data_IF_620467094373
#
_entry.id   IF_620467094373
#
_cell.length_a   1.000
_cell.length_b   1.000
_cell.length_c   1.000
_cell.angle_alpha   90.00
_cell.angle_beta   90.00
_cell.angle_gamma   90.00
#
_symmetry.space_group_name_H-M   'P 1'
#
loop_
_entity.id
_entity.type
_entity.pdbx_description
1 polymer ?
#
# COMPACT_ATOMS: atom_id res chain seq x y z
N UNK A 1 -3.99 17.13 -49.56
CA UNK A 1 -3.95 17.77 -48.23
C UNK A 1 -2.97 17.30 -47.94
N UNK A 2 -1.47 18.29 -47.49
CA UNK A 2 -0.25 17.71 -47.33
C UNK A 2 0.15 16.98 -46.26
N UNK A 3 1.16 15.92 -46.55
CA UNK A 3 2.06 15.13 -46.09
C UNK A 3 2.28 15.35 -44.52
N UNK A 4 2.65 16.32 -44.08
CA UNK A 4 2.98 17.33 -43.25
C UNK A 4 1.96 17.54 -41.97
N UNK A 5 0.23 17.51 -42.64
CA UNK A 5 -0.55 17.43 -42.30
C UNK A 5 -1.25 16.06 -41.39
N UNK A 6 -0.14 15.16 -42.09
CA UNK A 6 -0.88 14.56 -41.38
C UNK A 6 0.43 13.48 -40.21
N UNK A 7 1.88 14.05 -40.38
CA UNK A 7 2.64 13.66 -39.70
C UNK A 7 1.90 14.69 -38.28
N UNK A 8 1.79 16.02 -38.38
CA UNK A 8 1.05 16.55 -37.33
C UNK A 8 -0.06 16.26 -36.54
N UNK A 9 -1.43 15.47 -37.11
CA UNK A 9 -2.03 14.64 -36.90
C UNK A 9 -1.75 13.15 -35.89
N UNK A 10 -0.53 12.75 -36.41
CA UNK A 10 -0.23 11.43 -36.07
C UNK A 10 0.13 11.69 -34.78
N UNK A 11 1.19 12.76 -34.41
CA UNK A 11 2.36 13.42 -33.34
C UNK A 11 1.35 13.66 -32.28
N UNK A 12 0.41 14.32 -32.35
CA UNK A 12 -0.98 14.69 -31.75
C UNK A 12 -1.60 13.32 -30.99
N UNK A 13 -1.75 12.89 -31.85
CA UNK A 13 -2.81 11.82 -31.33
C UNK A 13 -2.02 11.02 -30.49
N UNK A 14 -1.08 10.47 -30.70
CA UNK A 14 0.02 9.76 -29.85
C UNK A 14 0.89 10.51 -28.55
N UNK A 15 0.81 11.84 -28.68
CA UNK A 15 0.85 12.51 -27.60
C UNK A 15 -0.23 12.49 -26.47
N UNK A 16 -1.77 12.61 -26.92
CA UNK A 16 -2.94 12.40 -25.94
C UNK A 16 -2.95 11.01 -25.85
N UNK A 17 -2.44 9.92 -26.41
CA UNK A 17 -2.09 8.85 -25.68
C UNK A 17 -1.57 8.39 -24.77
N UNK A 18 -0.34 8.76 -25.19
CA UNK A 18 0.63 8.63 -24.19
C UNK A 18 0.37 9.33 -22.88
N UNK A 19 -0.84 10.64 -23.12
CA UNK A 19 -1.18 11.44 -21.52
C UNK A 19 -2.30 10.81 -20.78
N UNK A 20 -3.01 9.81 -21.86
CA UNK A 20 -4.14 9.43 -21.05
C UNK A 20 -3.53 7.73 -20.55
N UNK A 21 -3.01 7.14 -20.89
CA UNK A 21 -2.12 6.21 -20.07
C UNK A 21 -1.29 6.81 -19.35
N UNK A 22 -0.39 8.03 -19.41
CA UNK A 22 0.45 8.17 -18.29
C UNK A 22 -0.75 8.64 -16.57
N UNK A 23 -2.02 9.16 -17.24
CA UNK A 23 -2.82 9.76 -16.02
C UNK A 23 -3.51 8.52 -15.62
N UNK A 24 -4.03 7.58 -16.11
CA UNK A 24 -3.96 6.00 -15.93
C UNK A 24 -3.06 5.38 -14.60
N UNK A 25 -2.10 5.64 -14.68
CA UNK A 25 -0.54 4.77 -14.41
C UNK A 25 -0.60 5.82 -13.07
N UNK A 26 -0.55 6.99 -12.81
CA UNK A 26 -0.54 7.64 -11.73
C UNK A 26 -1.67 7.91 -10.75
N UNK A 27 -2.94 7.13 -11.29
CA UNK A 27 -4.17 6.82 -10.81
C UNK A 27 -4.25 5.58 -9.84
N UNK A 28 -3.09 5.06 -10.23
CA UNK A 28 -3.00 3.26 -9.92
C UNK A 28 -2.08 4.03 -8.61
N UNK A 29 -0.96 4.74 -8.97
CA UNK A 29 0.37 4.74 -7.67
C UNK A 29 -0.62 4.21 -5.97
N UNK A 30 0.00 3.28 -5.70
CA UNK A 30 -0.53 3.34 -4.22
C UNK A 30 -0.70 4.73 -3.63
N UNK A 31 -1.41 5.00 -2.81
CA UNK A 31 -1.69 6.04 -1.94
C UNK A 31 -0.91 6.08 -0.80
N UNK A 32 0.04 7.30 -0.53
CA UNK A 32 0.88 7.19 0.14
C UNK A 32 0.23 7.49 1.72
N UNK A 33 0.92 6.92 2.80
CA UNK A 33 0.03 6.40 4.00
C UNK A 33 0.92 6.38 4.88
N UNK A 34 0.64 6.63 6.12
CA UNK A 34 1.53 7.14 6.73
C UNK A 34 0.99 6.14 7.75
N UNK A 35 1.97 4.81 8.70
CA UNK A 35 1.48 3.59 9.53
C UNK A 35 1.78 4.37 11.34
N UNK A 36 1.17 4.42 11.67
CA UNK A 36 1.40 4.68 13.70
C UNK A 36 1.32 3.50 14.47
N UNK A 37 2.38 3.47 14.70
CA UNK A 37 1.98 1.62 15.76
C UNK A 37 2.02 2.47 17.31
N UNK A 38 0.89 1.76 17.51
CA UNK A 38 0.60 2.28 19.08
C UNK A 38 0.97 1.31 19.81
N UNK A 39 1.06 1.09 21.08
CA UNK A 39 1.04 0.17 22.12
C UNK A 39 -0.26 -1.11 21.96
N UNK A 40 -0.36 -1.84 20.97
CA UNK A 40 -1.30 -3.00 20.81
C UNK A 40 -1.99 -2.65 19.77
N UNK A 41 -1.88 -1.23 19.26
CA UNK A 41 -2.94 -0.77 18.08
C UNK A 41 -2.09 -0.23 16.90
N UNK A 42 -2.55 -0.40 16.03
CA UNK A 42 -1.93 -0.15 14.29
C UNK A 42 -3.04 0.66 13.62
N UNK A 43 -2.82 2.32 13.47
CA UNK A 43 -3.30 3.32 12.80
C UNK A 43 -2.74 3.48 11.39
N UNK A 44 -3.25 3.12 10.28
CA UNK A 44 -3.22 3.79 9.22
C UNK A 44 -3.81 5.31 8.69
N UNK A 45 -3.10 5.54 8.35
CA UNK A 45 -3.39 7.08 7.82
C UNK A 45 -3.12 7.69 6.66
N UNK A 46 -3.92 7.51 5.69
CA UNK A 46 -3.66 8.53 4.26
C UNK A 46 -4.56 9.29 3.88
N UNK A 47 -4.92 10.40 3.04
CA UNK A 47 -5.63 11.41 2.58
C UNK A 47 -6.99 11.17 2.31
N UNK A 48 -7.40 9.61 1.99
CA UNK A 48 -8.17 9.50 1.85
C UNK A 48 -8.89 8.23 2.64
N UNK A 49 -8.19 7.75 3.27
CA UNK A 49 -8.50 6.48 3.95
C UNK A 49 -7.42 6.78 5.27
N UNK A 50 -8.78 6.73 6.27
CA UNK A 50 -8.15 6.40 8.09
C UNK A 50 -8.66 5.17 8.45
N UNK A 51 -7.77 4.32 9.41
CA UNK A 51 -7.58 2.69 9.55
C UNK A 51 -7.29 2.48 11.06
N UNK A 52 -7.91 2.44 11.92
CA UNK A 52 -7.58 2.00 13.63
C UNK A 52 -7.87 0.86 13.90
N UNK A 53 -6.82 0.15 14.41
CA UNK A 53 -7.42 -1.39 14.87
C UNK A 53 -6.38 -2.07 15.60
N UNK A 54 -6.76 -3.24 16.16
CA UNK A 54 -5.49 -3.76 16.85
C UNK A 54 -4.93 -5.32 15.25
N UNK A 55 -3.46 -5.28 15.55
CA UNK A 55 -2.70 -6.51 14.50
C UNK A 55 -3.87 -7.66 15.56
N UNK A 56 -4.06 -9.06 14.27
CA UNK A 56 -4.67 -9.68 14.77
C UNK A 56 -2.90 -10.54 14.27
N UNK A 57 -3.40 -11.61 14.88
CA UNK A 57 -2.38 -13.02 15.04
C UNK A 57 -2.48 -13.59 13.38
N UNK A 58 -3.62 -12.90 12.61
CA UNK A 58 -3.82 -13.92 11.42
C UNK A 58 -2.93 -13.38 10.57
N UNK A 59 -2.01 -12.09 10.86
CA UNK A 59 -1.02 -11.22 10.05
C UNK A 59 0.33 -12.79 9.83
N UNK A 60 0.38 -12.25 8.24
CA UNK A 60 1.32 -12.87 7.55
C UNK A 60 2.86 -12.33 7.35
N UNK A 61 3.96 -12.80 7.61
CA UNK A 61 5.20 -11.99 7.50
C UNK A 61 5.75 -12.50 6.40
N UNK A 62 5.79 -12.24 4.94
CA UNK A 62 6.63 -12.44 3.88
C UNK A 62 8.21 -11.91 4.06
N UNK A 63 9.05 -12.20 3.14
CA UNK A 63 10.39 -12.19 2.89
C UNK A 63 10.18 -10.32 2.69
N UNK A 64 9.52 -9.94 1.86
CA UNK A 64 9.45 -8.72 1.16
C UNK A 64 8.10 -8.68 1.13
N UNK A 65 7.06 -8.42 2.10
CA UNK A 65 6.13 -7.64 2.64
C UNK A 65 5.45 -8.74 3.64
N UNK A 66 4.80 -7.58 4.28
CA UNK A 66 3.72 -7.77 6.03
C UNK A 66 2.20 -7.55 5.56
N UNK A 67 1.52 -8.93 5.53
CA UNK A 67 0.17 -8.82 5.49
C UNK A 67 -0.66 -8.67 6.73
N UNK A 68 -1.03 -7.66 7.45
CA UNK A 68 -1.90 -7.12 8.38
C UNK A 68 -3.40 -7.70 8.18
N UNK A 69 -3.84 -8.27 8.93
CA UNK A 69 -5.11 -8.11 9.08
C UNK A 69 -5.60 -7.47 10.68
N UNK A 70 -6.35 -6.65 10.34
CA UNK A 70 -6.15 -5.52 10.93
C UNK A 70 -7.93 -5.37 11.76
N UNK A 71 -8.13 -5.71 12.91
CA UNK A 71 -9.24 -5.81 13.73
C UNK A 71 -9.93 -4.57 13.63
N UNK A 72 -10.63 -3.95 12.93
CA UNK A 72 -11.68 -2.55 13.03
C UNK A 72 -11.32 -2.35 11.58
N UNK A 73 -11.02 -2.85 10.75
CA UNK A 73 -10.75 -1.97 9.08
C UNK A 73 -11.73 -2.80 8.32
N UNK A 74 -11.99 -4.07 8.29
CA UNK A 74 -12.89 -5.00 7.33
C UNK A 74 -12.66 -6.26 7.97
N UNK A 75 -13.40 -7.61 7.58
CA UNK A 75 -13.03 -8.71 7.86
C UNK A 75 -12.53 -9.56 6.84
N UNK A 76 -12.37 -8.97 5.55
CA UNK A 76 -12.27 -9.51 4.20
C UNK A 76 -10.97 -8.67 4.02
N UNK A 77 -10.63 -7.43 4.89
CA UNK A 77 -9.49 -6.30 3.99
C UNK A 77 -8.12 -6.89 4.55
N UNK A 78 -7.38 -6.90 3.91
CA UNK A 78 -5.22 -6.54 4.29
C UNK A 78 -4.85 -5.57 3.88
N UNK A 79 -3.73 -5.48 4.79
CA UNK A 79 -3.44 -4.27 4.99
C UNK A 79 -2.19 -4.95 4.03
N UNK A 80 -1.58 -4.68 2.89
CA UNK A 80 -0.38 -5.24 2.47
C UNK A 80 0.82 -4.29 2.50
N UNK A 81 2.22 -4.04 2.92
CA UNK A 81 2.89 -3.15 3.45
C UNK A 81 4.25 -3.77 2.45
N UNK A 82 5.18 -3.51 1.37
CA UNK A 82 5.97 -3.61 1.19
C UNK A 82 7.58 -3.17 1.46
N UNK A 83 8.14 -4.10 1.94
CA UNK A 83 9.85 -3.24 2.01
C UNK A 83 10.50 -2.02 1.62
N UNK A 84 9.95 -2.04 0.30
CA UNK A 84 10.03 -1.40 -0.89
C UNK A 84 9.45 0.08 -0.53
N UNK A 85 8.57 0.25 0.05
CA UNK A 85 7.52 1.46 0.69
C UNK A 85 7.96 1.87 1.72
N UNK A 86 8.73 1.31 2.76
CA UNK A 86 9.40 1.40 3.71
C UNK A 86 10.46 1.70 4.11
N UNK A 87 11.15 2.84 5.02
CA UNK A 87 12.33 2.55 5.50
C UNK A 87 12.99 1.05 6.08
N UNK A 88 14.28 0.79 5.88
CA UNK A 88 14.45 -0.54 6.50
C UNK A 88 13.94 -0.48 8.27
N UNK A 89 14.44 0.27 9.01
CA UNK A 89 14.13 0.61 10.33
C UNK A 89 12.54 0.46 10.54
N UNK A 90 11.73 1.09 10.01
CA UNK A 90 10.45 1.25 10.06
C UNK A 90 10.09 -0.20 9.87
N UNK A 91 10.32 -0.36 8.75
CA UNK A 91 9.97 -2.44 8.30
C UNK A 91 10.31 -3.11 9.55
N UNK A 92 12.09 -3.05 9.83
CA UNK A 92 11.89 -4.07 10.90
C UNK A 92 11.36 -3.57 12.47
N UNK A 93 10.50 -2.73 12.38
CA UNK A 93 9.82 -2.33 13.78
C UNK A 93 8.20 -2.81 13.28
N UNK A 94 7.98 -2.59 12.24
CA UNK A 94 6.93 -3.54 11.63
C UNK A 94 7.03 -5.04 11.61
N UNK A 95 7.71 -5.68 11.26
CA UNK A 95 7.77 -6.81 11.31
C UNK A 95 8.06 -7.47 12.77
N UNK A 96 8.89 -6.73 13.60
CA UNK A 96 8.70 -6.68 15.03
C UNK A 96 7.17 -6.95 15.69
N UNK A 97 6.34 -5.81 15.44
CA UNK A 97 5.29 -5.49 15.94
C UNK A 97 4.09 -6.62 15.85
N UNK A 98 4.29 -7.29 14.19
CA UNK A 98 3.78 -8.34 13.79
C UNK A 98 3.77 -9.13 14.26
N UNK A 99 5.02 -9.65 14.50
CA UNK A 99 5.70 -11.30 15.60
C UNK A 99 5.34 -11.17 16.83
N UNK A 100 5.21 -9.82 17.45
CA UNK A 100 4.45 -9.97 18.70
C UNK A 100 3.00 -10.48 18.86
N UNK A 101 2.19 -9.60 17.70
CA UNK A 101 0.97 -10.08 17.68
C UNK A 101 0.25 -11.41 17.33
N UNK A 102 1.84 -11.89 16.39
CA UNK A 102 1.40 -13.41 16.38
C UNK A 102 1.67 -14.50 17.29
N UNK A 103 2.37 -14.41 17.99
CA UNK A 103 3.15 -14.96 19.05
C UNK A 103 2.43 -14.67 20.56
N UNK A 104 1.84 -13.45 20.82
CA UNK A 104 0.70 -13.02 21.64
C UNK A 104 -0.42 -13.86 21.82
N UNK A 105 -1.04 -14.50 20.91
CA UNK A 105 -1.73 -15.77 20.58
C UNK A 105 -1.57 -17.10 21.23
N UNK A 106 -0.32 -17.42 20.72
CA UNK A 106 -0.19 -18.70 21.71
C UNK A 106 0.23 -18.72 22.93
N UNK A 107 0.89 -18.08 23.35
CA UNK A 107 0.38 -17.75 24.99
C UNK A 107 -0.56 -18.02 25.59
N UNK A 108 -1.63 -17.55 24.73
CA UNK A 108 -3.11 -17.63 25.57
C UNK A 108 -3.81 -18.72 25.36
N UNK A 109 -3.35 -20.01 25.15
CA UNK A 109 -3.98 -21.21 25.09
C UNK A 109 -3.72 -22.37 26.12
#
# INVERSE_FOLDING_TARGET
MSSFFSIVVCLTLNAIALCWVWQKILAIHPDSGVIILEHKQIRFENENVKIQGQITPKTIILNTSVWLHIKGFNKRQWLIISANSVNNQSYARLKRAALIAINGEEESK
#
